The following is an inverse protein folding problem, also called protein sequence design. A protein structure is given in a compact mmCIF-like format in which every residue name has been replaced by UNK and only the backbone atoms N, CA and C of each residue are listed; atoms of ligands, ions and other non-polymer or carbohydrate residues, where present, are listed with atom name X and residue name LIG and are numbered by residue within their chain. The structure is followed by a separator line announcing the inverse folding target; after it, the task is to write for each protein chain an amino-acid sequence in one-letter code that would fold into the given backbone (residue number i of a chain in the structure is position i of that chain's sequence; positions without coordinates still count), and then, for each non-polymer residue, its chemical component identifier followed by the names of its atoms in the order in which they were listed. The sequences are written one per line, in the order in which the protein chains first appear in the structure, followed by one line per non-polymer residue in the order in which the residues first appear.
data_IF_813952599409
#
_entry.id   IF_813952599409
#
_cell.length_a   1.000
_cell.length_b   1.000
_cell.length_c   1.000
_cell.angle_alpha   90.00
_cell.angle_beta   90.00
_cell.angle_gamma   90.00
#
_symmetry.space_group_name_H-M   'P 1'
#
loop_
_entity.id
_entity.type
_entity.pdbx_description
1 polymer ?
#
# COMPACT_ATOMS: atom_id res chain seq x y z
N UNK A 1 34.81 -1.44 2.91
CA UNK A 1 34.04 -0.45 4.14
C UNK A 1 33.33 -1.71 4.37
N UNK A 2 33.81 -1.49 5.78
CA UNK A 2 33.68 -3.13 6.97
C UNK A 2 32.12 -3.70 7.11
N UNK A 3 31.47 -4.99 8.06
CA UNK A 3 30.38 -5.03 8.94
C UNK A 3 30.31 -4.36 10.11
N UNK A 4 31.22 -3.32 10.54
CA UNK A 4 30.81 -2.47 11.18
C UNK A 4 29.80 -1.15 11.87
N UNK A 5 29.41 -1.20 12.76
CA UNK A 5 28.31 0.31 13.03
C UNK A 5 28.71 1.62 13.42
N UNK A 6 28.84 1.98 11.73
CA UNK A 6 28.73 3.51 12.25
C UNK A 6 28.26 3.98 13.63
N UNK A 7 28.77 4.80 14.46
CA UNK A 7 27.73 5.62 15.71
C UNK A 7 26.34 5.55 15.56
N UNK A 8 25.73 5.36 16.86
CA UNK A 8 24.30 5.97 16.75
C UNK A 8 23.42 4.41 17.99
N UNK A 9 22.44 4.76 17.60
CA UNK A 9 21.42 3.21 18.31
C UNK A 9 21.13 2.59 17.21
N UNK A 10 21.15 1.29 17.92
CA UNK A 10 20.61 -0.03 16.82
C UNK A 10 19.51 -0.16 16.85
N UNK A 11 18.90 -0.42 15.42
CA UNK A 11 17.57 -0.86 14.80
C UNK A 11 17.01 -1.59 16.15
N UNK A 12 15.69 -1.47 15.80
CA UNK A 12 15.17 -2.37 16.58
C UNK A 12 14.78 -3.80 16.08
N UNK A 13 15.44 -5.04 16.81
CA UNK A 13 15.54 -6.17 17.07
C UNK A 13 17.19 -6.31 16.92
N UNK A 14 17.86 -5.55 16.96
CA UNK A 14 19.20 -5.86 17.38
C UNK A 14 20.00 -4.56 18.40
N UNK A 15 20.32 -5.36 18.75
CA UNK A 15 21.74 -4.48 19.74
C UNK A 15 23.14 -4.12 19.28
N UNK A 16 24.17 -3.56 19.48
CA UNK A 16 25.45 -3.48 19.38
C UNK A 16 26.31 -4.59 20.63
N UNK A 17 27.31 -5.08 20.05
CA UNK A 17 27.97 -5.84 20.55
C UNK A 17 29.60 -5.59 20.44
N UNK A 18 30.64 -5.74 21.25
CA UNK A 18 32.18 -5.75 20.44
C UNK A 18 32.22 -6.74 19.50
N UNK A 19 32.85 -5.98 18.56
CA UNK A 19 33.05 -6.43 16.89
C UNK A 19 33.97 -7.84 16.98
N UNK A 20 33.63 -9.12 16.80
CA UNK A 20 34.44 -10.29 16.98
C UNK A 20 36.28 -10.19 16.47
N UNK A 21 36.41 -9.20 15.23
CA UNK A 21 37.76 -8.64 14.96
C UNK A 21 37.96 -7.44 15.74
N UNK A 22 37.64 -7.46 17.60
CA UNK A 22 38.44 -6.74 18.49
C UNK A 22 38.76 -5.59 17.91
N UNK A 23 38.00 -4.78 17.10
CA UNK A 23 37.68 -2.90 16.83
C UNK A 23 36.34 -2.77 16.42
N UNK A 24 35.91 -2.15 17.16
CA UNK A 24 34.62 -1.43 16.85
C UNK A 24 33.49 -2.42 17.54
N UNK A 25 32.28 -1.89 16.66
CA UNK A 25 31.07 -2.63 17.33
C UNK A 25 30.29 -3.47 16.03
N UNK A 26 29.54 -4.48 16.18
CA UNK A 26 28.93 -5.19 15.82
C UNK A 26 27.22 -5.23 15.73
N UNK A 27 26.46 -5.43 15.08
CA UNK A 27 25.21 -6.27 15.22
C UNK A 27 24.92 -7.05 15.75
N UNK A 28 24.15 -7.55 16.90
CA UNK A 28 23.40 -8.91 16.84
C UNK A 28 22.36 -8.52 17.54
N UNK A 29 21.50 -9.81 17.32
CA UNK A 29 20.06 -9.99 17.87
C UNK A 29 19.55 -9.57 18.98
N UNK A 30 18.54 -8.89 19.53
CA UNK A 30 17.96 -8.29 20.70
C UNK A 30 17.13 -9.26 21.02
N UNK A 31 16.81 -10.19 22.20
CA UNK A 31 15.80 -10.92 22.21
C UNK A 31 14.44 -10.46 22.00
N UNK A 32 14.48 -8.85 22.83
CA UNK A 32 13.36 -8.65 23.16
C UNK A 32 12.54 -7.39 21.88
N UNK A 33 13.56 -6.93 21.09
CA UNK A 33 13.16 -6.74 19.85
C UNK A 33 12.94 -7.57 19.00
N UNK A 34 13.79 -8.45 18.66
CA UNK A 34 13.32 -9.43 17.78
C UNK A 34 12.01 -10.37 17.95
N UNK A 35 11.03 -10.63 19.37
CA UNK A 35 10.05 -11.11 19.80
C UNK A 35 9.29 -10.11 19.17
N UNK A 36 9.48 -8.64 19.51
CA UNK A 36 8.50 -7.72 18.85
C UNK A 36 8.28 -7.77 17.53
N UNK A 37 9.30 -7.88 17.03
CA UNK A 37 9.05 -7.69 15.59
C UNK A 37 8.00 -9.11 15.18
N UNK A 38 8.47 -9.62 15.47
CA UNK A 38 7.82 -11.42 15.39
C UNK A 38 6.40 -11.25 15.90
N UNK A 39 6.08 -10.27 16.99
CA UNK A 39 4.55 -10.38 17.63
C UNK A 39 3.89 -9.27 16.63
N UNK A 40 4.72 -8.67 16.09
CA UNK A 40 3.93 -7.10 15.13
C UNK A 40 3.76 -8.29 13.60
N UNK A 41 4.54 -8.88 13.26
CA UNK A 41 4.54 -9.64 12.14
C UNK A 41 3.07 -10.62 12.25
N UNK A 42 2.84 -11.20 13.33
CA UNK A 42 1.87 -11.96 13.68
C UNK A 42 0.61 -11.22 13.23
N UNK A 43 0.84 -10.47 14.04
CA UNK A 43 -0.73 -9.17 14.25
C UNK A 43 -0.71 -8.66 13.01
N UNK A 44 -0.19 -8.43 11.87
CA UNK A 44 -0.35 -7.25 10.77
C UNK A 44 -0.79 -8.81 9.38
N UNK A 45 -0.02 -9.87 9.78
CA UNK A 45 0.40 -10.87 8.48
C UNK A 45 -0.87 -11.93 8.89
N UNK A 46 -0.98 -12.87 9.83
CA UNK A 46 -1.50 -13.70 10.48
C UNK A 46 -2.77 -13.42 10.78
N UNK A 47 -3.19 -12.54 11.59
CA UNK A 47 -3.97 -11.87 12.49
C UNK A 47 -4.89 -10.64 11.49
N UNK A 48 -4.21 -10.49 10.33
CA UNK A 48 -5.01 -9.19 9.27
C UNK A 48 -5.18 -7.74 10.45
N UNK A 49 -4.40 -7.80 11.12
CA UNK A 49 -5.06 -6.35 11.88
C UNK A 49 -4.47 -5.33 11.13
N UNK A 50 -5.13 -3.89 11.53
CA UNK A 50 -4.89 -3.03 10.84
C UNK A 50 -3.83 -1.90 11.65
N UNK A 51 -2.82 -1.35 10.47
CA UNK A 51 -1.97 -0.54 11.42
C UNK A 51 -1.96 0.26 12.30
N UNK A 52 -2.90 1.03 12.72
CA UNK A 52 -3.63 1.47 13.50
C UNK A 52 -4.19 0.87 14.93
N UNK A 53 -4.18 -0.43 14.56
CA UNK A 53 -4.82 -1.39 15.90
C UNK A 53 -3.77 -1.76 16.50
N UNK A 54 -2.63 -2.55 15.49
CA UNK A 54 -1.04 -2.46 15.98
C UNK A 54 -0.51 -1.75 16.70
N UNK A 55 -0.54 -0.24 16.61
CA UNK A 55 -0.07 0.97 16.95
C UNK A 55 -0.55 1.72 18.37
N UNK A 56 -1.60 1.22 18.37
CA UNK A 56 -2.28 1.62 19.14
C UNK A 56 -1.88 0.36 20.52
N UNK A 57 -1.83 -1.18 20.43
CA UNK A 57 -1.56 -1.92 21.00
C UNK A 57 -0.28 -2.05 21.62
N UNK A 58 0.93 -1.51 20.72
CA UNK A 58 1.64 -1.37 20.92
C UNK A 58 1.96 -0.10 21.81
N UNK A 59 1.21 0.63 21.90
CA UNK A 59 1.08 1.91 22.91
C UNK A 59 0.37 2.03 23.82
N UNK A 60 -0.64 0.98 24.28
CA UNK A 60 -1.03 0.37 25.68
C UNK A 60 -0.13 -0.43 26.47
N UNK A 61 0.15 -1.47 25.75
CA UNK A 61 1.63 -2.49 25.92
C UNK A 61 2.65 -1.82 27.01
N UNK A 62 3.04 -0.29 26.46
CA UNK A 62 3.90 0.40 26.80
C UNK A 62 4.89 0.01 26.01
N UNK A 63 5.42 -0.79 24.93
CA UNK A 63 6.00 -1.04 23.92
C UNK A 63 6.63 -0.01 23.03
N UNK A 64 7.81 0.02 23.22
CA UNK A 64 9.00 1.46 22.31
C UNK A 64 9.69 0.80 21.44
N UNK A 65 10.00 1.62 20.37
CA UNK A 65 11.46 1.22 19.67
C UNK A 65 12.89 1.76 20.01
N UNK A 66 13.89 1.52 19.92
CA UNK A 66 15.03 1.43 20.15
C UNK A 66 15.53 3.07 20.37
N UNK A 67 14.67 3.86 19.47
CA UNK A 67 15.24 4.85 19.35
C UNK A 67 14.35 5.75 20.74
N UNK A 68 13.63 5.75 20.78
CA UNK A 68 12.61 6.26 21.36
C UNK A 68 13.01 6.21 22.91
N UNK A 69 13.46 4.48 23.08
CA UNK A 69 13.83 3.66 24.41
C UNK A 69 15.59 4.97 24.83
N UNK A 70 15.86 4.97 24.05
CA UNK A 70 17.35 5.99 24.10
C UNK A 70 16.92 7.33 24.42
N UNK A 71 15.34 7.51 24.10
CA UNK A 71 15.50 9.19 24.02
C UNK A 71 14.42 9.81 24.98
N UNK A 72 14.41 8.53 25.96
CA UNK A 72 13.52 8.43 27.23
C UNK A 72 12.48 8.54 26.84
N UNK A 73 11.89 7.65 25.97
CA UNK A 73 10.62 7.73 26.07
C UNK A 73 9.90 7.46 24.35
N UNK A 74 8.61 7.23 24.13
CA UNK A 74 7.80 7.70 22.85
C UNK A 74 6.75 6.72 22.40
N UNK A 75 5.93 7.16 21.63
CA UNK A 75 4.82 6.69 20.68
C UNK A 75 4.99 6.17 19.55
N UNK A 76 4.19 4.70 19.30
CA UNK A 76 4.19 4.53 17.95
C UNK A 76 3.31 5.20 17.10
N UNK A 77 3.98 5.23 15.80
CA UNK A 77 2.44 6.01 14.67
C UNK A 77 2.40 5.02 13.71
N UNK A 78 1.54 5.50 13.16
CA UNK A 78 1.58 4.22 11.77
C UNK A 78 2.85 4.34 10.94
N UNK A 79 2.77 5.88 10.86
CA UNK A 79 4.34 6.20 10.24
C UNK A 79 6.02 5.73 10.79
N UNK A 80 5.50 5.60 11.70
CA UNK A 80 6.82 4.62 12.63
C UNK A 80 6.80 3.50 12.44
N UNK A 81 5.68 2.47 12.27
CA UNK A 81 5.36 1.22 11.91
C UNK A 81 5.78 1.06 10.57
N UNK A 82 4.91 1.48 10.62
CA UNK A 82 5.65 1.19 8.68
C UNK A 82 7.12 1.49 8.09
N UNK A 83 7.50 2.22 8.87
CA UNK A 83 8.99 2.59 8.27
C UNK A 83 9.63 1.34 8.83
N UNK A 84 9.77 0.70 10.27
CA UNK A 84 10.23 -0.20 11.00
C UNK A 84 9.86 -1.31 10.33
N UNK A 85 9.09 -1.49 9.75
CA UNK A 85 8.60 -2.86 8.74
C UNK A 85 8.33 -2.77 7.15
N UNK A 86 9.72 -1.74 6.93
CA UNK A 86 9.60 -1.54 5.49
C UNK A 86 11.41 -1.32 5.74
N UNK A 87 12.16 -0.86 6.46
CA UNK A 87 13.51 -0.67 6.26
C UNK A 87 14.07 -1.78 6.18
N UNK A 88 15.30 -2.20 5.47
CA UNK A 88 16.06 -3.37 5.38
C UNK A 88 17.03 -3.37 6.18
N UNK A 89 17.41 -1.88 7.30
CA UNK A 89 17.80 -2.41 8.76
C UNK A 89 17.37 -3.58 9.77
N UNK A 90 16.34 -4.36 9.18
CA UNK A 90 15.58 -5.20 10.11
C UNK A 90 15.99 -6.72 9.56
N UNK A 91 16.65 -6.43 8.28
CA UNK A 91 17.11 -7.78 7.24
C UNK A 91 18.34 -7.71 7.59
N UNK A 92 19.17 -6.72 8.36
CA UNK A 92 20.59 -6.75 8.81
C UNK A 92 21.37 -5.99 7.97
N UNK A 93 20.51 -5.38 7.04
CA UNK A 93 21.84 -5.04 6.02
C UNK A 93 22.31 -3.22 6.33
N UNK A 94 23.25 -2.92 6.26
CA UNK A 94 23.92 -1.31 6.06
C UNK A 94 23.08 -1.11 4.98
N UNK A 95 22.22 0.22 5.79
CA UNK A 95 21.55 1.25 4.81
C UNK A 95 22.24 3.13 5.08
N UNK A 96 22.12 3.64 3.88
CA UNK A 96 22.14 5.12 4.35
C UNK A 96 20.45 6.03 4.25
N UNK A 97 20.16 6.88 4.58
CA UNK A 97 19.13 7.70 5.13
C UNK A 97 19.10 8.69 3.78
N UNK A 98 18.24 8.56 2.95
CA UNK A 98 17.47 9.58 1.72
C UNK A 98 17.33 10.24 1.91
N UNK A 99 17.30 11.65 1.64
CA UNK A 99 16.38 13.11 2.29
C UNK A 99 16.48 14.03 0.92
N UNK A 100 15.19 14.46 0.59
CA UNK A 100 14.96 15.57 -0.51
C UNK A 100 14.11 16.85 -0.08
N UNK A 101 14.60 17.83 -0.95
CA UNK A 101 15.86 18.20 -1.29
C UNK A 101 17.16 17.93 -0.81
N UNK A 102 17.87 17.41 -1.48
CA UNK A 102 19.13 17.53 -0.39
C UNK A 102 19.43 19.14 0.06
N UNK A 103 19.88 18.88 1.33
CA UNK A 103 20.29 20.11 1.89
C UNK A 103 20.81 21.15 0.77
N UNK A 104 20.31 21.97 0.47
CA UNK A 104 21.71 23.16 0.04
C UNK A 104 21.61 24.17 0.73
N UNK A 105 22.95 25.21 0.91
CA UNK A 105 23.16 26.35 1.09
C UNK A 105 21.95 27.24 1.51
N UNK A 106 20.74 27.29 0.45
CA UNK A 106 19.77 28.22 0.64
C UNK A 106 18.90 27.58 1.60
N UNK A 107 18.65 25.77 1.63
CA UNK A 107 17.78 25.35 2.71
C UNK A 107 18.60 24.05 3.93
N UNK A 108 19.46 24.77 4.75
CA UNK A 108 19.80 23.52 5.80
C UNK A 108 19.53 22.76 6.40
N UNK A 109 18.27 23.34 6.94
CA UNK A 109 17.53 23.22 7.96
C UNK A 109 16.01 21.94 7.54
N UNK A 110 15.91 21.94 6.28
CA UNK A 110 14.19 21.02 5.73
C UNK A 110 14.98 19.71 5.19
N UNK A 111 15.46 18.74 6.16
CA UNK A 111 15.67 17.22 5.80
C UNK A 111 14.82 16.30 5.49
N UNK A 112 13.53 16.84 5.19
CA UNK A 112 12.69 15.57 5.04
C UNK A 112 13.02 14.32 4.26
N UNK A 113 13.09 13.01 5.39
CA UNK A 113 13.43 11.92 4.87
C UNK A 113 12.65 11.15 4.17
N UNK A 114 13.53 10.45 2.95
CA UNK A 114 12.08 10.38 1.57
C UNK A 114 12.45 8.48 1.39
N UNK A 115 13.81 7.84 2.10
CA UNK A 115 14.03 6.90 1.61
C UNK A 115 15.07 6.17 2.78
N UNK A 116 15.41 4.70 2.41
CA UNK A 116 16.43 4.06 2.73
C UNK A 116 17.33 3.88 0.86
N UNK A 117 18.66 3.72 0.88
CA UNK A 117 19.57 3.25 -0.07
C UNK A 117 20.49 2.29 0.65
N UNK A 118 20.74 1.08 0.00
CA UNK A 118 21.87 -0.34 1.03
C UNK A 118 22.98 0.49 0.32
N UNK A 119 23.81 0.29 1.46
CA UNK A 119 25.36 0.11 1.22
C UNK A 119 26.22 -1.06 0.85
N UNK A 120 26.84 -0.89 -0.33
CA UNK A 120 27.57 -1.75 -0.81
C UNK A 120 28.88 -1.95 -0.58
N UNK A 121 29.51 -3.16 -1.04
CA UNK A 121 31.10 -3.14 -0.67
C UNK A 121 32.10 -2.88 -1.90
N UNK A 122 33.12 -3.26 -2.20
CA UNK A 122 34.06 -2.94 -3.00
C UNK A 122 33.74 -3.85 -3.99
N UNK A 123 32.87 -5.04 -3.94
CA UNK A 123 32.50 -6.08 -5.11
C UNK A 123 31.01 -5.78 -5.47
N UNK A 124 30.56 -4.37 -5.04
CA UNK A 124 28.91 -4.46 -5.40
C UNK A 124 27.69 -4.62 -4.49
N UNK A 125 28.14 -5.55 -3.95
CA UNK A 125 27.29 -6.54 -2.88
C UNK A 125 26.60 -5.71 -1.64
N UNK A 126 25.59 -5.66 -0.73
CA UNK A 126 24.97 -4.96 -0.30
C UNK A 126 25.78 -5.67 0.94
N UNK A 127 26.52 -4.79 1.95
CA UNK A 127 26.71 -5.24 3.09
C UNK A 127 25.96 -5.69 4.30
N UNK A 128 25.99 -7.02 4.37
CA UNK A 128 25.12 -7.22 5.37
C UNK A 128 26.01 -7.29 6.95
N UNK A 129 25.40 -6.33 7.94
CA UNK A 129 26.11 -6.57 9.02
C UNK A 129 25.43 -7.10 10.52
N UNK A 130 24.15 -8.01 10.59
CA UNK A 130 23.70 -8.82 10.75
C UNK A 130 22.75 -9.82 10.54
N UNK A 131 22.63 -11.17 10.99
CA UNK A 131 21.53 -11.92 10.69
C UNK A 131 19.66 -11.06 10.54
N UNK A 132 19.24 -11.94 9.24
CA UNK A 132 17.86 -11.08 9.35
C UNK A 132 17.08 -11.42 10.79
N UNK A 133 16.37 -10.38 10.25
CA UNK A 133 14.84 -10.53 11.13
C UNK A 133 13.81 -11.39 11.13
N UNK A 134 13.82 -10.99 9.95
CA UNK A 134 12.65 -11.92 9.23
C UNK A 134 13.24 -13.21 8.21
N UNK A 135 12.46 -13.93 7.77
CA UNK A 135 13.21 -15.36 6.48
C UNK A 135 12.62 -13.77 5.82
N UNK A 136 13.34 -14.15 4.48
CA UNK A 136 12.56 -14.06 3.16
C UNK A 136 11.17 -13.96 2.75
N UNK A 137 10.80 -15.00 2.80
CA UNK A 137 9.07 -15.53 2.88
C UNK A 137 8.14 -14.40 3.57
N UNK A 138 8.62 -14.12 4.42
CA UNK A 138 7.75 -13.26 6.19
C UNK A 138 8.52 -12.18 5.54
N UNK A 139 9.74 -11.65 5.07
CA UNK A 139 9.96 -10.62 4.92
C UNK A 139 9.13 -10.13 3.18
N UNK A 140 8.82 -10.76 2.54
CA UNK A 140 7.99 -10.80 1.18
C UNK A 140 6.39 -10.96 1.94
N UNK A 141 5.19 -11.51 2.82
CA UNK A 141 4.68 -11.28 3.26
C UNK A 141 3.93 -9.92 4.09
N UNK A 142 5.03 -9.51 4.62
CA UNK A 142 4.77 -8.47 5.22
C UNK A 142 4.96 -6.84 4.24
N UNK A 143 5.71 -6.96 3.46
CA UNK A 143 5.83 -6.08 2.33
C UNK A 143 5.07 -6.05 1.24
N UNK A 144 4.18 -7.06 1.24
CA UNK A 144 2.90 -7.37 0.21
C UNK A 144 1.46 -6.59 1.55
N UNK A 145 1.53 -7.12 2.75
CA UNK A 145 0.45 -6.71 3.47
C UNK A 145 0.33 -5.32 3.72
N UNK A 146 1.89 -4.40 3.66
CA UNK A 146 1.86 -3.32 4.00
C UNK A 146 2.00 -2.81 2.55
N UNK A 147 1.89 -3.20 1.07
CA UNK A 147 1.51 -2.33 -0.33
C UNK A 147 0.43 -2.61 -0.23
N UNK A 148 -0.62 -3.34 -0.33
CA UNK A 148 -1.90 -3.71 -0.35
C UNK A 148 -2.65 -2.79 0.18
N UNK A 149 -2.51 -2.23 1.99
CA UNK A 149 -2.95 -1.24 2.65
C UNK A 149 -2.43 0.19 2.23
N UNK A 150 -1.81 0.11 1.15
CA UNK A 150 -1.01 1.81 0.50
C UNK A 150 -2.28 2.03 -0.17
N UNK A 151 -2.57 0.89 -1.05
CA UNK A 151 -3.23 1.02 -2.16
C UNK A 151 -4.87 1.43 -1.41
N UNK A 152 -5.04 1.25 -0.46
CA UNK A 152 -6.12 1.83 0.49
C UNK A 152 -6.46 3.06 0.64
N UNK A 153 -5.59 4.01 0.29
CA UNK A 153 -5.35 5.58 0.89
C UNK A 153 -6.82 6.36 0.51
N UNK A 154 -6.93 6.37 1.74
CA UNK A 154 -8.21 7.00 1.88
C UNK A 154 -9.10 6.49 2.96
N UNK A 155 -9.26 5.98 3.96
CA UNK A 155 -10.15 4.68 4.80
C UNK A 155 -9.70 5.72 6.30
N UNK A 156 -10.04 6.89 5.91
CA UNK A 156 -9.95 8.12 7.03
C UNK A 156 -11.29 7.80 7.17
N UNK A 157 -11.98 7.26 8.71
CA UNK A 157 -13.14 7.49 9.39
C UNK A 157 -13.72 5.78 9.56
N UNK A 158 -13.66 5.51 10.35
CA UNK A 158 -15.11 4.40 10.24
C UNK A 158 -16.37 5.62 10.70
N UNK A 159 -16.72 5.73 9.31
CA UNK A 159 -17.97 6.16 8.92
C UNK A 159 -19.34 5.43 9.42
N UNK A 160 -20.45 5.12 9.58
CA UNK A 160 -21.08 4.30 9.98
C UNK A 160 -21.82 4.42 8.26
N UNK A 161 -21.41 4.80 7.63
CA UNK A 161 -22.08 4.84 6.14
C UNK A 161 -21.93 3.84 5.61
N UNK A 162 -22.24 2.79 5.44
CA UNK A 162 -22.27 1.52 4.49
C UNK A 162 -21.62 1.59 2.89
N UNK A 163 -22.36 3.23 2.47
CA UNK A 163 -22.11 3.53 0.71
C UNK A 163 -20.82 4.08 0.80
N UNK A 164 -19.99 4.46 2.20
CA UNK A 164 -18.70 5.02 2.06
C UNK A 164 -17.58 5.00 1.10
N UNK A 165 -17.25 5.62 -0.49
CA UNK A 165 -16.55 5.70 -1.03
C UNK A 165 -17.22 5.02 -1.80
N UNK A 166 -18.01 3.84 -1.86
CA UNK A 166 -18.80 3.66 -3.14
C UNK A 166 -20.43 4.12 -3.53
N UNK A 167 -20.69 5.07 -2.93
CA UNK A 167 -22.40 5.88 -3.00
C UNK A 167 -21.60 7.36 -3.41
N UNK A 168 -22.27 7.67 -4.21
CA UNK A 168 -21.84 9.01 -5.16
C UNK A 168 -23.26 9.79 -5.08
N UNK A 169 -23.71 11.08 -5.28
CA UNK A 169 -24.23 11.97 -5.65
C UNK A 169 -24.08 11.86 -7.37
N UNK A 170 -24.47 12.24 -8.41
CA UNK A 170 -24.73 12.73 -9.81
C UNK A 170 -23.63 14.12 -9.45
N UNK A 171 -24.14 14.81 -8.82
CA UNK A 171 -22.98 16.32 -8.50
C UNK A 171 -21.93 16.03 -8.19
N UNK A 172 -21.17 14.69 -7.70
CA UNK A 172 -20.07 14.20 -7.59
C UNK A 172 -19.59 14.35 -6.31
N UNK A 173 -20.49 14.63 -5.05
CA UNK A 173 -20.53 14.50 -3.80
C UNK A 173 -20.70 12.89 -3.45
N UNK A 174 -19.97 12.44 -2.16
CA UNK A 174 -20.57 11.49 -1.56
C UNK A 174 -21.77 11.27 -0.92
N UNK A 175 -22.10 10.27 -0.69
CA UNK A 175 -23.60 10.06 -0.47
C UNK A 175 -23.53 9.99 1.10
N UNK A 176 -24.18 10.93 2.05
CA UNK A 176 -24.45 10.85 3.16
C UNK A 176 -25.80 10.37 3.72
N UNK A 177 -26.09 10.11 5.39
CA UNK A 177 -26.36 9.75 5.81
C UNK A 177 -27.81 10.27 6.66
N UNK A 178 -28.77 10.29 6.51
CA UNK A 178 -29.64 11.02 7.62
C UNK A 178 -30.94 10.33 8.03
N UNK A 179 -30.73 10.58 9.40
CA UNK A 179 -32.11 9.84 10.08
C UNK A 179 -32.92 10.62 10.62
N UNK A 180 -33.91 10.10 10.49
CA UNK A 180 -35.62 10.39 10.73
C UNK A 180 -36.15 9.74 12.14
N UNK A 181 -36.95 10.53 13.16
CA UNK A 181 -37.51 9.45 13.93
C UNK A 181 -39.08 9.67 13.44
N UNK A 182 -39.75 8.43 13.05
CA UNK A 182 -41.70 8.82 12.98
C UNK A 182 -41.99 9.20 13.88
N UNK A 183 -43.51 9.59 14.18
CA UNK A 183 -44.21 10.14 14.85
C UNK A 183 -44.38 8.56 16.47
N UNK A 184 -44.63 7.36 15.99
CA UNK A 184 -44.14 6.37 16.48
C UNK A 184 -42.69 5.84 16.95
N UNK A 185 -41.90 6.44 17.09
CA UNK A 185 -40.60 6.17 17.42
C UNK A 185 -39.54 5.42 16.44
N UNK A 186 -40.10 4.82 15.46
CA UNK A 186 -39.37 4.27 14.91
C UNK A 186 -38.21 4.96 14.01
N UNK A 187 -36.61 4.66 14.46
CA UNK A 187 -35.59 5.25 13.39
C UNK A 187 -35.73 5.01 12.20
N UNK A 188 -35.75 6.09 11.27
CA UNK A 188 -35.60 5.86 9.55
C UNK A 188 -34.29 6.28 9.20
N UNK A 189 -33.46 5.69 8.80
CA UNK A 189 -32.08 5.97 8.11
C UNK A 189 -32.38 5.98 6.48
N UNK A 190 -31.77 7.85 5.72
CA UNK A 190 -32.20 7.76 4.59
C UNK A 190 -30.31 8.00 4.15
N UNK A 191 -30.49 7.95 3.12
CA UNK A 191 -29.46 8.42 2.04
C UNK A 191 -29.45 9.48 1.29
N UNK A 192 -28.79 10.57 1.32
CA UNK A 192 -28.70 12.00 0.35
C UNK A 192 -27.71 12.25 0.17
N UNK A 193 -27.81 12.90 -1.02
CA UNK A 193 -26.75 14.26 -1.59
C UNK A 193 -25.66 14.82 -0.48
N UNK A 194 -24.12 14.59 -0.24
CA UNK A 194 -23.39 15.32 1.06
C UNK A 194 -23.55 16.88 0.85
N UNK A 195 -23.90 17.39 0.03
CA UNK A 195 -24.30 18.83 -0.17
C UNK A 195 -26.04 19.37 0.22
N UNK A 196 -26.49 18.02 0.87
CA UNK A 196 -27.77 18.06 0.74
C UNK A 196 -27.82 19.08 2.48
N UNK A 197 -28.67 20.47 2.80
CA UNK A 197 -29.77 20.56 1.65
C UNK A 197 -29.58 21.59 0.81
N UNK A 198 -28.10 22.38 0.98
CA UNK A 198 -27.93 23.50 -0.13
C UNK A 198 -27.31 23.10 -1.29
N UNK A 199 -27.12 21.83 -1.47
CA UNK A 199 -26.99 21.09 -2.80
C UNK A 199 -27.84 20.47 -3.36
N UNK A 200 -27.86 18.75 -4.12
CA UNK A 200 -29.37 17.70 -4.36
C UNK A 200 -30.23 17.88 -3.66
N UNK A 201 -31.36 17.67 -3.60
CA UNK A 201 -32.77 17.37 -2.89
C UNK A 201 -32.74 15.63 -3.48
N UNK A 202 -33.92 15.45 -2.25
CA UNK A 202 -34.22 13.97 -2.34
C UNK A 202 -33.00 13.20 -1.36
N UNK A 203 -33.83 12.06 -1.06
CA UNK A 203 -33.51 10.98 0.08
C UNK A 203 -34.39 9.94 -0.19
N UNK A 204 -33.45 8.50 -0.58
CA UNK A 204 -33.65 7.26 -0.73
C UNK A 204 -33.44 6.76 0.85
N UNK A 205 -34.23 5.57 0.86
CA UNK A 205 -34.13 4.97 2.46
C UNK A 205 -33.03 3.99 2.45
N UNK A 206 -32.21 4.46 3.23
CA UNK A 206 -30.61 2.96 2.74
C UNK A 206 -30.91 1.61 3.14
N UNK A 207 -31.54 1.25 3.31
CA UNK A 207 -32.27 -0.42 2.86
C UNK A 207 -32.45 -0.45 1.17
N UNK A 208 -33.84 0.31 0.93
CA UNK A 208 -33.63 0.38 -0.42
C UNK A 208 -32.51 0.51 -1.54
N UNK A 209 -31.62 1.54 -0.97
CA UNK A 209 -30.41 1.65 -1.74
C UNK A 209 -29.18 0.58 -1.63
N UNK A 210 -29.15 -0.21 -0.54
CA UNK A 210 -28.58 -0.96 -0.37
C UNK A 210 -29.18 -2.47 -1.10
N UNK A 211 -30.17 -2.55 -1.06
CA UNK A 211 -31.40 -3.45 -1.40
C UNK A 211 -30.59 -3.62 -3.58
N UNK A 212 -31.32 -2.11 -3.81
CA UNK A 212 -30.62 -1.89 -5.33
C UNK A 212 -29.40 -2.22 -5.73
N UNK A 213 -28.18 -1.40 -4.71
CA UNK A 213 -26.95 -2.24 -4.96
C UNK A 213 -26.47 -3.61 -5.11
N UNK A 214 -26.96 -4.31 -4.18
CA UNK A 214 -26.49 -5.21 -3.94
C UNK A 214 -27.15 -6.09 -5.12
N UNK A 215 -29.32 -6.31 -5.06
CA UNK A 215 -29.31 -7.16 -5.96
C UNK A 215 -28.79 -6.99 -7.25
N UNK A 216 -28.98 -5.95 -8.03
CA UNK A 216 -28.75 -5.19 -9.09
C UNK A 216 -27.47 -5.70 -9.29
N UNK A 217 -26.11 -5.75 -8.70
CA UNK A 217 -24.94 -5.82 -8.79
C UNK A 217 -24.63 -7.50 -9.20
N UNK A 218 -25.53 -8.07 -8.37
CA UNK A 218 -25.19 -9.85 -7.88
C UNK A 218 -25.87 -10.20 -9.47
N UNK A 219 -27.01 -10.00 -9.69
CA UNK A 219 -27.28 -10.28 -10.72
C UNK A 219 -26.88 -9.75 -12.43
N UNK A 220 -25.99 -8.59 -12.45
CA UNK A 220 -25.17 -8.65 -13.30
C UNK A 220 -23.65 -9.24 -13.04
N UNK A 221 -22.90 -9.31 -12.23
CA UNK A 221 -22.14 -9.25 -12.27
C UNK A 221 -21.54 -10.33 -11.52
N UNK A 222 -22.73 -11.20 -10.58
CA UNK A 222 -21.78 -12.22 -9.64
C UNK A 222 -21.00 -13.12 -10.07
N UNK A 223 -21.12 -13.56 -11.34
CA UNK A 223 -20.57 -14.99 -11.34
C UNK A 223 -19.17 -14.55 -11.49
N UNK A 224 -18.70 -13.34 -12.38
CA UNK A 224 -17.22 -13.04 -12.23
C UNK A 224 -16.55 -12.84 -11.39
N UNK A 225 -15.34 -13.36 -11.76
CA UNK A 225 -14.35 -13.29 -10.53
C UNK A 225 -13.48 -12.23 -10.34
N UNK A 226 -13.67 -11.81 -8.74
CA UNK A 226 -13.08 -10.37 -8.15
C UNK A 226 -11.61 -10.38 -8.78
N UNK A 227 -11.18 -9.34 -8.74
CA UNK A 227 -10.16 -9.34 -9.59
C UNK A 227 -9.63 -8.24 -8.21
N UNK A 228 -8.25 -8.06 -7.79
CA UNK A 228 -7.57 -7.21 -7.09
C UNK A 228 -6.35 -6.85 -7.88
N UNK A 229 -6.27 -5.61 -7.78
CA UNK A 229 -5.05 -4.92 -8.50
C UNK A 229 -3.88 -5.10 -7.27
N UNK A 230 -3.26 -5.88 -7.99
CA UNK A 230 -1.56 -6.01 -7.28
C UNK A 230 -0.23 -5.68 -7.51
N UNK A 231 0.08 -4.33 -6.85
CA UNK A 231 1.18 -3.58 -7.25
C UNK A 231 2.77 -4.80 -7.41
N UNK A 232 3.03 -4.86 -8.78
CA UNK A 232 4.49 -5.21 -9.16
C UNK A 232 5.46 -4.24 -8.66
N UNK A 233 5.96 -4.42 -8.04
CA UNK A 233 7.20 -3.48 -7.57
C UNK A 233 7.93 -3.00 -8.83
N UNK A 234 8.12 -1.75 -9.18
CA UNK A 234 9.29 -1.42 -10.56
C UNK A 234 10.74 -2.23 -9.76
N UNK A 235 11.77 -2.76 -10.94
CA UNK A 235 13.36 -2.48 -10.69
C UNK A 235 13.45 -1.53 -11.44
N UNK A 236 14.44 -0.63 -10.50
CA UNK A 236 15.40 0.03 -11.05
C UNK A 236 17.10 -0.58 -10.86
N UNK A 237 17.59 -1.36 -11.97
CA UNK A 237 18.94 -1.33 -11.56
C UNK A 237 19.48 -0.29 -12.12
N UNK A 238 19.24 0.88 -12.77
CA UNK A 238 19.79 1.88 -13.94
C UNK A 238 21.51 2.10 -12.51
N UNK A 239 21.00 1.95 -11.71
CA UNK A 239 22.24 2.85 -10.75
C UNK A 239 23.62 1.02 -10.54
N UNK A 240 22.97 0.20 -10.07
CA UNK A 240 23.77 -1.08 -10.11
C UNK A 240 24.36 -1.82 -12.03
N UNK A 241 23.86 -1.08 -12.91
CA UNK A 241 24.29 -1.04 -14.41
C UNK A 241 25.29 0.39 -14.11
N UNK A 242 25.31 0.93 -13.86
CA UNK A 242 26.16 2.33 -13.45
C UNK A 242 27.88 1.72 -12.84
N UNK A 243 27.42 0.95 -11.70
CA UNK A 243 28.68 0.44 -11.16
C UNK A 243 29.53 -0.86 -11.67
N UNK A 244 28.66 -1.59 -12.39
CA UNK A 244 28.90 -2.53 -12.76
C UNK A 244 29.64 -2.07 -13.90
N UNK A 245 29.47 -0.94 -14.70
CA UNK A 245 30.25 -0.41 -15.65
C UNK A 245 31.54 0.59 -15.32
N UNK A 246 31.47 1.18 -14.27
CA UNK A 246 32.59 1.44 -13.60
C UNK A 246 33.86 0.28 -13.47
N UNK A 247 33.20 -0.40 -12.75
CA UNK A 247 33.99 -1.89 -11.99
C UNK A 247 34.76 -2.30 -13.63
N UNK A 248 33.88 -2.48 -14.70
CA UNK A 248 34.86 -2.71 -15.58
C UNK A 248 35.65 -2.28 -16.17
N UNK A 249 35.53 -0.67 -16.34
CA UNK A 249 36.20 0.40 -16.72
C UNK A 249 37.61 0.48 -15.83
N UNK A 250 37.45 0.65 -14.46
CA UNK A 250 38.64 -0.06 -13.49
C UNK A 250 39.88 -1.39 -13.82
N UNK A 251 38.33 -2.45 -13.93
CA UNK A 251 39.79 -3.71 -14.63
C UNK A 251 40.59 -3.44 -15.72
N UNK A 252 39.74 -3.10 -17.16
CA UNK A 252 40.79 -2.52 -18.28
C UNK A 252 41.48 -1.30 -17.55
N UNK A 253 41.39 -0.61 -16.82
CA UNK A 253 42.68 0.63 -16.49
C UNK A 253 43.96 -0.08 -15.74
N UNK A 254 43.40 -1.16 -14.81
CA UNK A 254 44.17 -2.07 -13.89
C UNK A 254 45.10 -2.85 -14.94
N UNK A 255 44.48 -3.71 -15.72
CA UNK A 255 45.27 -4.56 -16.85
C UNK A 255 46.30 -3.54 -17.77
N UNK A 256 46.08 -2.73 -18.53
CA UNK A 256 46.69 -1.53 -19.30
C UNK A 256 47.82 -0.76 -18.43
N UNK A 257 47.88 -0.63 -17.50
CA UNK A 257 48.69 -0.24 -16.00
C UNK A 257 49.60 -1.14 -16.05
N UNK A 258 49.21 -2.23 -15.95
CA UNK A 258 50.26 -4.16 -15.60
C UNK A 258 50.16 -4.09 -14.21
N UNK A 259 48.65 -3.75 -13.43
CA UNK A 259 48.44 -3.87 -12.24
C UNK A 259 48.10 -5.21 -11.84
N UNK A 260 47.50 -5.96 -13.05
CA UNK A 260 47.21 -7.32 -13.04
C UNK A 260 48.00 -7.89 -13.63
N UNK A 261 48.88 -9.40 -12.92
CA UNK A 261 49.70 -9.76 -13.09
C UNK A 261 49.72 -11.55 -13.79
N UNK A 262 48.26 -11.56 -13.50
CA UNK A 262 47.86 -13.13 -13.48
C UNK A 262 46.39 -12.87 -14.70
N UNK A 263 46.47 -13.63 -16.03
CA UNK A 263 45.88 -13.66 -17.06
C UNK A 263 44.36 -14.40 -16.83
N UNK A 264 44.34 -15.31 -15.80
CA UNK A 264 43.41 -16.00 -15.71
C UNK A 264 42.41 -15.18 -14.64
N UNK A 265 42.89 -14.87 -13.50
CA UNK A 265 42.45 -13.97 -12.95
C UNK A 265 41.68 -12.79 -13.46
N UNK A 266 42.08 -12.09 -14.40
CA UNK A 266 41.82 -11.39 -14.93
C UNK A 266 40.54 -11.44 -16.05
N UNK A 267 40.51 -13.17 -16.74
CA UNK A 267 39.94 -13.11 -17.35
C UNK A 267 38.60 -13.71 -16.82
N UNK A 268 38.58 -13.87 -15.83
CA UNK A 268 37.44 -15.04 -15.06
C UNK A 268 36.87 -13.42 -14.08
N UNK A 269 37.35 -11.98 -13.46
CA UNK A 269 36.86 -11.31 -13.30
C UNK A 269 35.93 -10.06 -14.66
N UNK A 270 36.68 -10.33 -15.57
CA UNK A 270 35.92 -9.75 -16.80
C UNK A 270 34.90 -10.43 -17.31
N UNK A 271 34.60 -11.40 -17.50
CA UNK A 271 33.51 -12.07 -17.65
C UNK A 271 32.48 -12.57 -16.62
N UNK A 272 32.69 -12.35 -15.53
CA UNK A 272 31.71 -12.28 -14.40
C UNK A 272 31.05 -10.76 -14.67
N UNK A 273 32.29 -9.89 -14.48
CA UNK A 273 31.60 -8.39 -14.65
C UNK A 273 30.94 -7.60 -16.27
N UNK A 274 31.25 -8.65 -17.39
CA UNK A 274 29.99 -8.76 -18.40
C UNK A 274 29.17 -9.03 -18.45
N UNK A 275 29.01 -10.90 -17.43
CA UNK A 275 27.71 -11.55 -17.14
C UNK A 275 26.48 -10.41 -16.64
N UNK A 276 26.99 -9.91 -15.69
CA UNK A 276 26.15 -9.39 -14.88
C UNK A 276 25.92 -8.11 -15.65
N UNK A 277 26.09 -7.02 -16.65
CA UNK A 277 26.15 -6.15 -17.12
C UNK A 277 25.23 -6.64 -17.88
N UNK A 278 25.27 -7.53 -18.57
CA UNK A 278 23.72 -7.99 -19.63
C UNK A 278 23.20 -8.56 -19.24
N UNK A 279 22.81 -9.24 -17.49
CA UNK A 279 21.67 -9.34 -17.09
C UNK A 279 20.83 -8.00 -16.21
N UNK A 280 22.35 -7.23 -16.13
CA UNK A 280 21.39 -5.80 -15.52
C UNK A 280 20.87 -4.72 -16.81
N UNK A 281 21.53 -4.61 -17.92
CA UNK A 281 20.94 -4.15 -19.17
C UNK A 281 19.56 -5.27 -19.74
N UNK A 282 19.47 -6.18 -19.59
CA UNK A 282 18.11 -6.72 -19.92
C UNK A 282 17.14 -6.31 -18.65
N UNK A 283 16.82 -5.88 -17.84
CA UNK A 283 16.21 -5.69 -17.03
C UNK A 283 16.40 -4.33 -16.25
N UNK A 284 16.93 -3.02 -17.30
CA UNK A 284 17.47 -1.81 -16.47
C UNK A 284 15.97 -1.22 -15.82
N UNK A 285 15.04 -1.08 -16.09
CA UNK A 285 13.99 -0.28 -15.55
C UNK A 285 12.72 -1.02 -15.96
N UNK A 286 11.95 -2.08 -14.94
CA UNK A 286 10.77 -2.47 -14.89
C UNK A 286 10.56 -1.35 -14.46
N UNK A 287 9.50 -0.66 -15.38
CA UNK A 287 8.11 0.53 -14.70
C UNK A 287 7.46 -0.59 -13.15
N UNK A 288 7.50 0.04 -12.06
CA UNK A 288 6.07 -0.09 -11.15
C UNK A 288 5.04 0.00 -11.93
N UNK A 289 4.23 -1.45 -11.58
CA UNK A 289 2.45 -1.46 -12.34
C UNK A 289 1.70 -1.97 -11.59
N UNK A 290 0.28 -2.20 -12.01
CA UNK A 290 -0.50 -2.93 -11.50
C UNK A 290 -1.06 -3.42 -12.32
N UNK A 291 -1.06 -5.36 -11.87
CA UNK A 291 -1.65 -6.05 -12.43
C UNK A 291 -2.61 -6.81 -11.61
N UNK A 292 -3.91 -6.50 -12.26
CA UNK A 292 -5.17 -7.62 -11.91
C UNK A 292 -4.53 -8.89 -11.99
N UNK A 293 -4.88 -9.60 -10.62
CA UNK A 293 -4.55 -10.83 -9.87
C UNK A 293 -6.45 -11.54 -9.61
N UNK A 294 -6.60 -12.46 -10.07
CA UNK A 294 -8.19 -13.02 -9.72
C UNK A 294 -8.12 -13.58 -8.41
N UNK A 295 -8.92 -13.51 -7.66
CA UNK A 295 -8.93 -14.05 -6.00
C UNK A 295 -9.10 -15.26 -5.74
N UNK A 296 -9.75 -16.35 -7.17
CA UNK A 296 -10.42 -17.49 -6.75
C UNK A 296 -11.70 -17.42 -6.59
N UNK A 297 -12.49 -16.33 -6.15
CA UNK A 297 -13.41 -16.54 -6.02
C UNK A 297 -14.41 -15.29 -6.88
N UNK A 298 -15.90 -15.64 -7.00
CA UNK A 298 -16.98 -14.69 -8.03
C UNK A 298 -17.45 -13.89 -6.52
N UNK A 299 -18.03 -12.73 -7.09
CA UNK A 299 -18.72 -11.78 -6.17
C UNK A 299 -20.14 -12.03 -5.69
N UNK A 300 -20.79 -13.32 -6.50
CA UNK A 300 -21.89 -14.12 -5.09
C UNK A 300 -21.40 -15.04 -4.39
N UNK A 301 -20.00 -15.67 -4.32
CA UNK A 301 -19.22 -16.44 -3.61
C UNK A 301 -19.25 -15.93 -2.20
N UNK A 302 -18.65 -14.33 -2.74
CA UNK A 302 -18.12 -13.46 -1.32
C UNK A 302 -19.26 -13.16 -1.17
N UNK A 303 -20.96 -12.60 -1.41
CA UNK A 303 -21.64 -12.23 -0.86
C UNK A 303 -22.10 -13.23 -0.21
N UNK A 304 -22.19 -14.75 -0.35
CA UNK A 304 -22.78 -15.17 0.59
C UNK A 304 -21.69 -15.59 2.05
N UNK A 305 -20.56 -15.17 1.75
CA UNK A 305 -19.53 -15.31 3.48
C UNK A 305 -20.25 -13.83 4.17
N UNK A 306 -20.49 -14.13 5.37
CA UNK A 306 -21.30 -12.91 6.28
C UNK A 306 -19.73 -12.34 7.00
N UNK A 307 -18.32 -12.82 6.69
CA UNK A 307 -17.20 -12.14 6.81
C UNK A 307 -16.68 -11.50 5.78
N UNK A 308 -17.50 -11.24 4.63
CA UNK A 308 -16.79 -10.36 3.31
C UNK A 308 -16.96 -9.11 3.73
N UNK A 309 -16.24 -8.07 4.05
CA UNK A 309 -16.07 -6.69 3.77
C UNK A 309 -16.49 -5.90 2.28
N UNK A 310 -18.08 -6.09 2.31
CA UNK A 310 -18.46 -5.54 0.63
C UNK A 310 -18.29 -4.86 0.15
N UNK A 311 -18.13 -3.96 1.05
CA UNK A 311 -18.29 -2.40 1.00
C UNK A 311 -16.31 -2.00 0.19
N UNK A 312 -15.53 -2.72 0.92
CA UNK A 312 -14.47 -3.26 0.36
C UNK A 312 -13.82 -3.35 -0.64
N UNK A 313 -14.56 -5.25 -0.97
CA UNK A 313 -14.67 -5.71 -2.04
C UNK A 313 -15.30 -4.68 -3.38
N UNK A 314 -16.29 -3.62 -3.42
CA UNK A 314 -16.77 -2.81 -4.29
C UNK A 314 -15.74 -1.74 -4.55
N UNK A 315 -15.10 -1.33 -3.44
CA UNK A 315 -14.25 -0.29 -3.32
C UNK A 315 -13.29 -0.76 -4.50
N UNK A 316 -12.70 -1.78 -3.81
CA UNK A 316 -10.73 -2.38 -4.82
C UNK A 316 -11.70 -2.54 -6.08
N UNK A 317 -12.59 -3.13 -6.60
CA UNK A 317 -13.05 -3.26 -7.85
C UNK A 317 -13.38 -2.01 -8.70
N UNK A 318 -13.06 -0.68 -7.86
CA UNK A 318 -13.60 0.56 -8.80
C UNK A 318 -15.07 0.91 -9.10
N UNK A 319 -15.98 0.22 -8.22
CA UNK A 319 -17.27 -0.08 -8.30
C UNK A 319 -18.13 0.77 -7.49
N UNK A 320 -19.05 2.14 -8.35
CA UNK A 320 -19.78 2.77 -7.45
C UNK A 320 -21.34 2.88 -7.96
N UNK A 321 -22.06 2.87 -7.02
CA UNK A 321 -23.55 3.52 -6.91
C UNK A 321 -23.62 4.87 -6.78
N UNK A 322 -24.69 5.51 -7.84
CA UNK A 322 -24.50 7.05 -8.40
C UNK A 322 -25.80 7.07 -8.47
N UNK A 323 -26.41 8.31 -7.27
CA UNK A 323 -27.82 8.52 -7.24
C UNK A 323 -28.07 9.93 -7.85
N UNK A 324 -28.95 10.00 -8.77
CA UNK A 324 -29.46 11.16 -9.90
C UNK A 324 -30.40 11.90 -8.98
N UNK A 325 -29.80 12.37 -7.32
CA UNK A 325 -30.41 12.99 -7.04
C UNK A 325 -30.85 14.57 -7.81
N UNK A 326 -31.53 15.13 -7.85
CA UNK A 326 -32.20 16.37 -8.63
C UNK A 326 -31.33 17.80 -7.83
N UNK A 327 -31.13 18.71 -8.57
CA UNK A 327 -30.58 19.71 -8.03
C UNK A 327 -31.35 20.86 -7.13
N UNK A 328 -30.94 21.57 -6.22
CA UNK A 328 -32.32 21.95 -5.60
C UNK A 328 -32.75 23.38 -7.00
N UNK A 329 -33.93 23.42 -6.52
CA UNK A 329 -34.56 24.69 -7.77
C UNK A 329 -35.32 23.53 -8.96
N UNK A 330 -35.07 23.00 -9.10
CA UNK A 330 -35.74 21.68 -9.73
C UNK A 330 -37.42 21.61 -9.31
N UNK A 331 -38.41 22.00 -11.04
CA UNK A 331 -39.81 21.58 -10.36
C UNK A 331 -39.96 19.77 -11.01
N UNK A 332 -38.86 19.36 -11.08
CA UNK A 332 -39.20 18.11 -11.40
C UNK A 332 -39.70 17.27 -9.93
N UNK A 333 -40.80 16.98 -9.73
CA UNK A 333 -41.44 15.95 -8.98
C UNK A 333 -41.33 14.65 -8.75
N UNK A 334 -40.00 14.07 -8.99
CA UNK A 334 -39.90 12.57 -8.91
C UNK A 334 -40.04 12.03 -7.39
N UNK A 335 -40.93 10.81 -7.45
CA UNK A 335 -40.41 10.59 -6.12
C UNK A 335 -39.36 9.52 -6.11
N UNK A 336 -39.21 8.76 -6.97
CA UNK A 336 -38.07 8.23 -7.57
C UNK A 336 -36.83 8.51 -7.81
N UNK A 337 -35.63 8.61 -6.90
CA UNK A 337 -34.47 8.84 -7.32
C UNK A 337 -33.64 7.94 -8.23
N UNK A 338 -33.56 7.96 -9.55
CA UNK A 338 -32.88 7.62 -10.26
C UNK A 338 -31.31 6.85 -9.98
N UNK A 339 -31.09 5.56 -10.16
CA UNK A 339 -29.36 5.25 -10.06
C UNK A 339 -29.10 4.84 -11.33
N UNK A 340 -27.72 4.74 -11.07
CA UNK A 340 -26.91 4.20 -12.08
C UNK A 340 -25.50 2.99 -11.43
N UNK A 341 -24.92 1.77 -11.53
CA UNK A 341 -23.92 1.11 -11.04
C UNK A 341 -23.16 1.39 -12.08
N UNK A 342 -21.87 2.34 -11.70
CA UNK A 342 -20.97 2.60 -12.48
C UNK A 342 -19.74 1.77 -12.33
N UNK A 343 -19.27 0.37 -13.01
CA UNK A 343 -17.98 -0.41 -13.19
C UNK A 343 -17.14 0.03 -13.58
N UNK A 344 -15.68 -0.12 -13.63
CA UNK A 344 -15.00 -0.11 -14.86
C UNK A 344 -14.97 -0.44 -16.58
N UNK A 345 -14.48 0.44 -16.98
CA UNK A 345 -14.88 0.67 -18.35
C UNK A 345 -14.31 -1.09 -19.78
N UNK A 346 -13.64 -1.44 -19.09
CA UNK A 346 -13.39 -3.14 -18.93
C UNK A 346 -13.90 -3.90 -18.79
N UNK A 347 -15.02 -3.80 -18.19
CA UNK A 347 -16.61 -4.25 -18.09
C UNK A 347 -17.31 -4.51 -19.27
N UNK A 348 -18.01 -5.67 -19.65
CA UNK A 348 -19.62 -5.60 -20.60
C UNK A 348 -20.04 -4.90 -20.03
N UNK A 349 -21.12 -4.09 -20.29
CA UNK A 349 -22.34 -3.55 -20.12
C UNK A 349 -23.11 -4.74 -19.30
N UNK A 350 -24.06 -4.14 -18.29
CA UNK A 350 -24.78 -5.61 -17.58
C UNK A 350 -25.91 -5.67 -18.46
N UNK A 351 -25.99 -6.85 -18.82
CA UNK A 351 -27.58 -7.11 -19.54
C UNK A 351 -28.51 -6.71 -18.33
N UNK A 352 -29.23 -5.75 -18.62
CA UNK A 352 -30.46 -4.90 -17.59
C UNK A 352 -31.69 -6.05 -18.20
N UNK A 353 -32.36 -6.83 -17.18
CA UNK A 353 -33.96 -6.55 -17.76
C UNK A 353 -34.91 -5.34 -18.40
N UNK A 354 -35.80 -6.11 -18.90
CA UNK A 354 -36.82 -5.07 -19.25
C UNK A 354 -37.09 -3.93 -18.70
N UNK A 355 -37.51 -4.31 -17.50
CA UNK A 355 -38.07 -3.13 -16.33
C UNK A 355 -37.10 -1.88 -16.12
N UNK A 356 -35.33 -2.87 -16.00
CA UNK A 356 -34.33 -2.03 -15.61
C UNK A 356 -33.73 -0.99 -16.59
N UNK A 357 -33.93 -1.76 -18.13
CA UNK A 357 -33.86 -1.02 -19.36
C UNK A 357 -34.78 0.18 -19.47
N UNK A 358 -36.00 0.28 -19.07
CA UNK A 358 -37.21 1.04 -19.42
C UNK A 358 -36.69 2.06 -18.35
N UNK A 359 -35.82 1.64 -16.55
CA UNK A 359 -35.80 2.41 -15.58
C UNK A 359 -34.24 3.23 -16.83
N UNK A 360 -33.26 2.72 -16.79
CA UNK A 360 -32.23 3.58 -17.47
C UNK A 360 -32.54 4.22 -18.66
N UNK A 361 -33.54 4.05 -20.07
CA UNK A 361 -33.95 5.03 -21.02
C UNK A 361 -34.79 5.64 -20.72
N UNK A 362 -35.36 5.64 -19.68
CA UNK A 362 -36.17 7.57 -18.88
C UNK A 362 -35.54 8.52 -18.52
N UNK A 363 -33.98 7.58 -17.82
CA UNK A 363 -33.20 8.86 -17.31
C UNK A 363 -32.19 9.21 -18.39
N UNK A 364 -31.78 8.65 -19.52
CA UNK A 364 -30.99 8.92 -20.98
C UNK A 364 -31.65 10.12 -21.57
N UNK A 365 -33.66 10.14 -21.40
CA UNK A 365 -34.44 10.79 -22.47
C UNK A 365 -34.14 12.60 -21.41
N UNK A 366 -33.78 12.21 -20.26
CA UNK A 366 -33.85 13.39 -19.00
C UNK A 366 -33.07 14.24 -19.25
N UNK A 367 -31.81 13.88 -20.00
CA UNK A 367 -30.60 14.51 -20.19
C UNK A 367 -30.50 15.52 -21.38
N UNK A 368 -31.59 15.24 -22.32
CA UNK A 368 -30.98 16.36 -23.21
C UNK A 368 -32.21 17.85 -23.56
#
# INVERSE_FOLDING_TARGET
MTDRVSHGVPPLGYQTVPHPSGKGKALKRDPEGYKLLHEIKTKLVDENQSLTSIARWLNEEGKTTSVSKARGGGKWSVTTLKRVLTSQRTQGYRVMSVFEPAPTESNPDRKRRTGEKLVLDAEGQPIRMAEPTFSEEDWTRIQAALGDRTASGTARQMTPNPLAGIGYCVCGYSLALHRRKSSSGKLHTYVRCGRSPDGCRGAVKLADTELILEENFLDAYGDREMQRLVFVPGEDHSQELAQTEQSLERLRWESDNGLVDDDALYKSRLSALVARKAELTANTVVPARWEPVGTGKTYRELWTDEATDRRQVLRDSSIRLVLHCPPRGTTTQTKVIPWEIQVPPEWPEPTLTEEQQAIRDALGQSAL
#
